data_IF_902697761944
#
_entry.id   IF_902697761944
#
_cell.length_a   1.000
_cell.length_b   1.000
_cell.length_c   1.000
_cell.angle_alpha   90.00
_cell.angle_beta   90.00
_cell.angle_gamma   90.00
#
_symmetry.space_group_name_H-M   'P 1'
#
loop_
_entity.id
_entity.type
_entity.pdbx_description
1 polymer ?
#
# COMPACT_ATOMS: atom_id res chain seq x y z
N UNK A 1 -14.59 5.57 8.69
CA UNK A 1 -13.03 6.38 8.01
C UNK A 1 -13.71 7.56 6.75
N UNK A 2 -14.64 7.85 7.10
CA UNK A 2 -15.56 8.67 5.69
C UNK A 2 -15.17 10.07 6.36
N UNK A 3 -15.23 10.20 7.68
CA UNK A 3 -15.20 11.86 8.24
C UNK A 3 -13.40 12.20 8.16
N UNK A 4 -12.70 10.71 8.89
CA UNK A 4 -11.71 11.85 9.08
C UNK A 4 -10.03 11.06 8.80
N UNK A 5 -9.85 10.52 7.55
CA UNK A 5 -9.09 9.94 7.01
C UNK A 5 -8.07 9.12 7.40
N UNK A 6 -8.21 8.89 8.78
CA UNK A 6 -7.25 8.27 9.52
C UNK A 6 -7.54 7.38 9.63
N UNK A 7 -6.31 6.24 9.00
CA UNK A 7 -6.07 4.63 8.68
C UNK A 7 -6.88 4.18 9.90
N UNK A 8 -7.20 2.93 9.50
CA UNK A 8 -7.90 2.51 10.81
C UNK A 8 -7.08 1.65 11.89
N UNK A 9 -6.01 1.28 11.17
CA UNK A 9 -4.59 0.60 12.25
C UNK A 9 -4.23 2.10 13.46
N UNK A 10 -4.36 3.16 13.32
CA UNK A 10 -3.62 4.20 14.03
C UNK A 10 -5.03 4.28 14.96
N UNK A 11 -6.56 4.08 14.71
CA UNK A 11 -7.88 4.20 15.28
C UNK A 11 -7.30 3.19 16.69
N UNK A 12 -7.21 2.21 16.32
CA UNK A 12 -6.76 0.46 17.13
C UNK A 12 -5.49 0.88 17.77
N UNK A 13 -4.48 1.41 17.31
CA UNK A 13 -3.55 1.78 17.86
C UNK A 13 -3.67 2.70 19.16
N UNK A 14 -4.41 3.46 18.64
CA UNK A 14 -4.77 4.64 19.97
C UNK A 14 -5.77 4.44 21.15
N UNK A 15 -6.64 3.46 20.43
CA UNK A 15 -7.65 2.79 21.73
C UNK A 15 -6.94 1.85 22.68
N UNK A 16 -5.83 0.88 21.88
CA UNK A 16 -4.65 -0.14 22.88
C UNK A 16 -4.19 0.56 23.76
N UNK A 17 -3.53 1.78 23.22
CA UNK A 17 -2.88 1.94 23.84
C UNK A 17 -2.90 3.34 24.95
N UNK A 18 -4.43 3.79 24.95
CA UNK A 18 -5.13 4.09 25.90
C UNK A 18 -5.34 3.28 27.31
N UNK A 19 -5.79 1.91 26.50
CA UNK A 19 -5.91 0.87 27.48
C UNK A 19 -4.41 0.27 28.59
N UNK A 20 -3.86 0.55 27.54
CA UNK A 20 -2.23 -0.04 28.47
C UNK A 20 -2.16 1.41 29.27
N UNK A 21 -2.11 2.67 28.82
CA UNK A 21 -1.52 3.84 29.85
C UNK A 21 -2.44 3.94 30.77
N UNK A 22 -3.89 3.54 30.67
CA UNK A 22 -4.91 3.11 31.78
C UNK A 22 -4.62 2.63 32.69
N UNK A 23 -3.99 1.53 32.27
CA UNK A 23 -3.36 -0.18 33.35
C UNK A 23 -2.52 0.52 33.75
N UNK A 24 -1.14 1.01 33.78
CA UNK A 24 -0.54 1.43 34.12
C UNK A 24 -0.24 2.70 34.97
N UNK A 25 -1.48 3.80 35.05
CA UNK A 25 -1.72 4.45 36.14
C UNK A 25 -2.50 3.81 37.02
N UNK A 26 -2.75 3.11 37.10
CA UNK A 26 -4.13 2.38 37.84
C UNK A 26 -3.30 1.27 38.49
N UNK A 27 -2.38 0.55 38.00
CA UNK A 27 -1.84 -0.56 38.42
C UNK A 27 -0.16 -0.07 38.67
N UNK A 28 0.20 0.49 38.11
CA UNK A 28 1.75 0.89 38.35
C UNK A 28 1.75 1.92 39.24
N UNK A 29 1.04 3.10 38.97
CA UNK A 29 1.19 3.66 40.44
C UNK A 29 0.02 3.67 41.10
N UNK A 30 -0.58 3.01 41.46
CA UNK A 30 -1.42 2.71 42.67
C UNK A 30 -2.73 3.71 42.30
N UNK A 31 -3.03 4.60 41.29
CA UNK A 31 -4.16 5.73 41.66
C UNK A 31 -5.37 4.83 41.65
N UNK A 32 -5.88 5.30 42.55
CA UNK A 32 -7.57 4.60 42.95
C UNK A 32 -7.62 3.28 43.35
N UNK A 33 -6.99 2.69 43.64
CA UNK A 33 -7.25 1.47 44.69
C UNK A 33 -6.02 0.98 45.51
N UNK A 34 -6.06 1.49 46.73
CA UNK A 34 -5.25 1.39 47.63
C UNK A 34 -5.01 0.15 47.73
N UNK A 35 -4.25 -0.48 46.81
CA UNK A 35 -3.33 -1.83 46.28
C UNK A 35 -1.88 -1.39 46.46
N UNK A 36 -1.41 -2.18 47.67
CA UNK A 36 0.02 -1.74 48.28
C UNK A 36 0.95 -1.57 47.23
N UNK A 37 1.87 -0.50 47.29
CA UNK A 37 3.52 -0.59 47.24
C UNK A 37 3.57 -0.92 45.39
N UNK A 38 3.75 0.39 44.70
CA UNK A 38 3.87 0.24 43.20
C UNK A 38 5.20 -1.18 43.04
N UNK A 39 4.97 -2.44 42.50
CA UNK A 39 6.21 -3.36 42.25
C UNK A 39 7.35 -3.21 41.07
N UNK A 40 8.33 -3.08 41.31
CA UNK A 40 8.95 -3.05 39.86
C UNK A 40 8.66 -3.63 38.96
N UNK A 41 7.91 -5.31 39.15
CA UNK A 41 6.97 -6.23 38.46
C UNK A 41 6.03 -5.53 37.56
N UNK A 42 5.42 -4.54 38.10
CA UNK A 42 4.38 -3.85 37.09
C UNK A 42 4.75 -2.72 36.11
N UNK A 43 5.77 -2.15 35.81
CA UNK A 43 6.56 -1.86 34.88
C UNK A 43 6.82 -2.64 33.87
N UNK A 44 7.25 -3.70 34.24
CA UNK A 44 7.86 -4.48 33.24
C UNK A 44 6.61 -5.46 32.25
N UNK A 45 5.69 -5.59 33.26
CA UNK A 45 4.61 -5.63 32.48
C UNK A 45 4.07 -5.15 31.53
N UNK A 46 4.29 -3.66 31.57
CA UNK A 46 3.68 -2.88 31.06
C UNK A 46 4.38 -2.36 29.74
N UNK A 47 5.88 -2.93 29.63
CA UNK A 47 6.75 -2.39 28.51
C UNK A 47 6.66 -3.91 27.82
N UNK A 48 6.29 -4.65 28.20
CA UNK A 48 6.13 -6.05 27.54
C UNK A 48 4.72 -5.92 26.97
N UNK A 49 3.50 -5.31 27.42
CA UNK A 49 2.13 -5.15 26.56
C UNK A 49 2.26 -4.12 25.80
N UNK A 50 3.07 -2.90 25.64
CA UNK A 50 3.87 -1.64 24.77
C UNK A 50 4.61 -3.13 23.38
N UNK A 51 5.41 -3.79 23.47
CA UNK A 51 5.90 -4.40 22.79
C UNK A 51 5.10 -5.64 21.96
N UNK A 52 4.48 -6.32 22.49
CA UNK A 52 3.40 -7.11 22.21
C UNK A 52 2.41 -6.66 21.30
N UNK A 53 1.76 -5.14 21.42
CA UNK A 53 1.24 -4.01 21.19
C UNK A 53 1.26 -3.56 19.67
N UNK A 54 2.90 -3.38 19.53
CA UNK A 54 3.65 -3.00 18.37
C UNK A 54 3.63 -4.16 17.50
N UNK A 55 4.19 -5.38 17.95
CA UNK A 55 4.37 -6.81 17.46
C UNK A 55 2.88 -7.21 16.79
N UNK A 56 1.98 -6.89 17.21
CA UNK A 56 0.61 -7.43 17.09
C UNK A 56 0.43 -6.46 15.80
N UNK A 57 0.22 -4.60 15.78
CA UNK A 57 -0.19 -4.10 14.80
C UNK A 57 0.95 -4.40 13.30
N UNK A 58 2.14 -4.55 13.20
CA UNK A 58 2.76 -5.07 12.44
C UNK A 58 2.51 -5.92 11.73
N UNK A 59 2.03 -6.93 12.54
CA UNK A 59 1.50 -8.40 11.96
C UNK A 59 0.37 -8.69 11.08
N UNK A 60 -0.82 -7.70 11.71
CA UNK A 60 -2.05 -7.71 11.67
C UNK A 60 -1.59 -6.61 9.81
N UNK A 61 -0.90 -5.76 9.81
CA UNK A 61 -0.88 -4.57 8.61
C UNK A 61 0.03 -5.63 7.67
N UNK A 62 0.50 -6.52 7.91
CA UNK A 62 1.39 -7.44 6.72
C UNK A 62 0.07 -8.52 6.49
N UNK A 63 -0.52 -8.89 7.00
CA UNK A 63 -1.52 -9.89 6.84
C UNK A 63 -2.51 -9.34 6.25
N UNK A 64 -3.08 -8.00 6.96
CA UNK A 64 -4.10 -7.28 5.87
C UNK A 64 -3.71 -6.99 4.31
N UNK A 65 -2.52 -6.24 4.16
CA UNK A 65 -2.43 -5.80 3.63
C UNK A 65 -1.53 -6.74 2.06
N UNK A 66 -1.72 -7.79 2.92
CA UNK A 66 -0.80 -8.77 1.89
C UNK A 66 0.70 -8.27 1.54
N UNK A 67 1.47 -8.57 0.99
CA UNK A 67 3.08 -8.96 0.34
C UNK A 67 2.54 -8.57 -1.01
N UNK A 68 1.72 -7.38 -1.47
CA UNK A 68 1.31 -6.90 -2.53
C UNK A 68 2.85 -6.20 -3.24
N UNK A 69 3.22 -7.14 -3.73
CA UNK A 69 4.67 -6.75 -4.83
C UNK A 69 4.39 -5.81 -5.70
N UNK A 70 2.89 -6.10 -6.79
CA UNK A 70 2.28 -5.76 -7.33
C UNK A 70 2.17 -4.33 -8.04
N UNK A 71 2.13 -3.64 -8.74
CA UNK A 71 1.51 -2.16 -8.69
C UNK A 71 1.28 -2.15 -10.15
N UNK A 72 -0.22 -1.40 -10.44
CA UNK A 72 -0.68 -1.22 -11.83
C UNK A 72 -0.46 0.05 -11.83
N UNK A 73 0.46 0.58 -12.91
CA UNK A 73 0.94 2.05 -13.59
C UNK A 73 -0.05 2.33 -14.26
N UNK A 74 -1.06 3.69 -14.54
CA UNK A 74 -0.99 4.19 -15.48
C UNK A 74 -0.81 5.39 -15.69
N UNK A 75 -0.41 5.77 -17.26
CA UNK A 75 0.71 6.57 -17.49
C UNK A 75 -0.50 7.40 -18.53
N UNK A 76 -0.57 8.81 -18.44
CA UNK A 76 -1.70 9.39 -19.26
C UNK A 76 -1.05 10.46 -20.05
N UNK A 77 -0.51 10.17 -21.16
CA UNK A 77 0.20 11.21 -22.08
C UNK A 77 -0.17 11.65 -23.40
N UNK A 78 0.27 12.24 -23.71
CA UNK A 78 -0.32 12.67 -25.67
C UNK A 78 0.74 11.66 -26.32
N UNK A 79 -0.72 11.36 -27.84
CA UNK A 79 0.26 10.37 -28.52
C UNK A 79 1.68 10.62 -28.67
N UNK A 80 2.23 11.65 -28.81
CA UNK A 80 3.81 11.83 -29.17
C UNK A 80 4.72 11.44 -27.76
N UNK A 81 4.26 11.46 -26.48
CA UNK A 81 4.85 10.77 -25.76
C UNK A 81 4.91 9.65 -25.70
N UNK A 82 3.80 9.38 -25.66
CA UNK A 82 3.09 7.71 -25.50
C UNK A 82 4.06 6.85 -26.32
N UNK A 83 4.26 7.76 -28.14
CA UNK A 83 5.29 6.67 -28.44
C UNK A 83 7.02 6.69 -28.05
N UNK A 84 7.38 7.38 -27.55
CA UNK A 84 8.80 7.77 -26.80
C UNK A 84 8.95 6.73 -25.78
N UNK A 85 8.02 7.00 -24.63
CA UNK A 85 7.78 5.83 -23.79
C UNK A 85 7.44 4.43 -23.93
N UNK A 86 6.42 4.31 -24.68
CA UNK A 86 6.53 2.99 -25.87
C UNK A 86 7.67 2.26 -26.14
N UNK A 87 8.61 3.05 -26.74
CA UNK A 87 10.13 2.48 -26.83
C UNK A 87 10.91 2.61 -26.15
N UNK A 88 10.67 2.98 -24.51
CA UNK A 88 11.14 3.09 -23.76
C UNK A 88 11.17 1.73 -22.49
N UNK A 89 9.94 1.59 -22.76
CA UNK A 89 9.12 0.60 -21.97
C UNK A 89 9.52 -0.77 -22.74
N UNK A 90 9.45 -0.99 -23.77
CA UNK A 90 9.69 -2.55 -24.46
C UNK A 90 10.99 -2.24 -24.11
N UNK A 91 11.92 -1.26 -24.66
CA UNK A 91 13.55 -1.84 -25.24
C UNK A 91 14.22 -1.93 -23.89
N UNK A 92 14.05 -0.98 -23.05
CA UNK A 92 14.68 -0.69 -21.74
C UNK A 92 14.33 -1.36 -20.31
N UNK A 93 12.98 -1.40 -20.11
CA UNK A 93 11.90 -1.86 -18.62
C UNK A 93 11.52 -3.31 -19.35
N UNK A 94 11.84 -4.06 -20.98
CA UNK A 94 11.47 -5.54 -21.00
C UNK A 94 10.37 -5.14 -20.28
N UNK A 95 9.36 -4.78 -20.42
CA UNK A 95 7.53 -5.22 -20.09
C UNK A 95 7.16 -4.35 -21.12
N UNK A 96 5.58 -5.23 -21.04
CA UNK A 96 4.52 -4.88 -21.82
C UNK A 96 3.66 -3.82 -21.28
N UNK A 97 2.78 -2.86 -21.95
CA UNK A 97 2.03 -2.20 -21.68
C UNK A 97 0.82 -2.28 -22.64
N UNK A 98 -0.02 -1.85 -21.80
CA UNK A 98 -1.44 -2.08 -22.87
C UNK A 98 -1.78 -0.43 -23.17
N UNK A 99 -1.97 0.18 -24.01
CA UNK A 99 -2.23 1.25 -24.95
C UNK A 99 -3.75 1.30 -24.98
N UNK A 100 -4.33 1.90 -24.69
CA UNK A 100 -5.55 3.10 -24.82
C UNK A 100 -5.72 4.31 -25.20
N UNK A 101 -6.19 4.75 -26.55
CA UNK A 101 -6.87 5.75 -26.62
C UNK A 101 -7.88 6.69 -26.22
N UNK A 102 -7.72 7.68 -25.64
CA UNK A 102 -8.27 8.47 -24.46
C UNK A 102 -8.41 10.31 -25.39
N UNK A 103 -9.77 10.65 -24.62
CA UNK A 103 -9.91 12.05 -24.83
C UNK A 103 -9.94 12.96 -23.63
N UNK A 104 -8.88 14.32 -23.77
CA UNK A 104 -9.44 14.67 -22.29
C UNK A 104 -10.94 14.80 -22.32
N UNK A 105 -11.10 15.00 -21.07
CA UNK A 105 -12.80 15.60 -21.11
C UNK A 105 -12.52 17.19 -21.33
N UNK A 106 -11.83 17.88 -20.78
CA UNK A 106 -12.05 19.28 -21.02
C UNK A 106 -11.23 20.15 -22.04
N UNK A 107 -10.21 19.26 -22.41
CA UNK A 107 -9.44 20.01 -23.83
C UNK A 107 -9.89 19.26 -24.81
N UNK A 108 -10.48 18.12 -24.95
CA UNK A 108 -11.01 17.50 -25.82
C UNK A 108 -9.92 16.81 -26.78
N UNK A 109 -8.39 17.15 -26.35
CA UNK A 109 -7.61 16.46 -27.06
C UNK A 109 -7.07 15.64 -26.82
N UNK A 110 -6.41 14.89 -27.71
CA UNK A 110 -6.53 12.67 -27.90
C UNK A 110 -5.35 13.01 -26.66
N UNK A 111 -5.73 11.65 -26.16
CA UNK A 111 -4.55 11.78 -25.30
C UNK A 111 -4.24 9.69 -25.15
N UNK A 112 -3.22 9.40 -24.50
CA UNK A 112 -3.00 7.52 -24.48
C UNK A 112 -3.12 7.89 -23.14
N UNK A 113 -3.52 6.63 -22.90
CA UNK A 113 -3.39 5.63 -21.58
C UNK A 113 -2.44 4.25 -21.60
N UNK A 114 -1.31 4.36 -21.10
CA UNK A 114 -0.07 3.69 -21.15
C UNK A 114 -0.43 2.43 -19.63
N UNK A 115 -1.19 1.52 -19.82
CA UNK A 115 -1.59 0.53 -18.93
C UNK A 115 -0.72 -0.55 -18.33
N UNK A 116 0.50 -0.73 -17.51
CA UNK A 116 1.42 -1.56 -17.61
C UNK A 116 1.41 -1.72 -15.33
N UNK A 117 2.20 -3.44 -15.67
CA UNK A 117 1.65 -3.87 -13.92
C UNK A 117 3.19 -4.12 -13.97
N UNK A 118 3.64 -3.58 -12.85
CA UNK A 118 5.00 -3.59 -12.43
C UNK A 118 5.19 -4.19 -10.72
N UNK A 119 6.55 -4.53 -10.60
CA UNK A 119 6.92 -4.73 -9.05
C UNK A 119 6.90 -3.71 -8.89
N UNK A 120 6.66 -3.77 -7.28
CA UNK A 120 6.93 -2.37 -6.40
C UNK A 120 8.51 -1.85 -6.18
N UNK A 121 9.50 -2.80 -6.81
CA UNK A 121 10.92 -2.52 -7.12
C UNK A 121 11.38 -1.77 -8.21
N UNK A 122 10.36 -2.13 -8.86
CA UNK A 122 10.69 -0.99 -10.40
C UNK A 122 9.79 0.18 -10.40
N UNK A 123 9.44 0.69 -9.52
CA UNK A 123 8.20 1.46 -9.90
C UNK A 123 9.46 2.68 -9.35
N UNK A 124 10.34 2.74 -9.04
CA UNK A 124 11.06 4.09 -8.86
C UNK A 124 11.94 4.32 -10.02
N UNK A 125 12.32 3.18 -10.68
CA UNK A 125 12.83 3.86 -12.24
C UNK A 125 11.60 3.83 -13.38
N UNK A 126 10.68 3.62 -13.05
CA UNK A 126 9.32 3.95 -14.11
C UNK A 126 9.31 5.18 -14.08
N UNK A 127 9.27 5.78 -12.54
CA UNK A 127 8.72 7.19 -12.17
C UNK A 127 9.58 8.32 -12.28
N UNK A 128 11.01 7.76 -12.53
CA UNK A 128 12.73 8.33 -12.71
C UNK A 128 12.44 8.54 -14.44
N UNK A 129 12.23 7.31 -15.65
CA UNK A 129 12.24 7.11 -16.93
C UNK A 129 11.16 8.35 -17.25
N UNK A 130 9.60 8.23 -16.69
CA UNK A 130 8.53 8.91 -17.04
C UNK A 130 8.90 10.36 -16.85
N UNK A 131 9.47 10.98 -16.15
CA UNK A 131 9.51 12.30 -15.63
C UNK A 131 11.13 12.97 -16.29
N UNK A 132 11.66 12.02 -17.00
CA UNK A 132 12.86 12.63 -17.88
C UNK A 132 12.34 12.71 -19.40
N UNK A 133 11.38 11.45 -19.15
CA UNK A 133 11.08 11.24 -20.87
C UNK A 133 9.74 11.84 -21.53
N UNK A 134 9.20 11.82 -20.50
CA UNK A 134 7.93 13.25 -20.89
C UNK A 134 7.56 13.52 -19.30
N UNK A 135 7.71 14.76 -19.23
CA UNK A 135 7.67 15.61 -18.14
C UNK A 135 5.98 15.81 -17.64
N UNK A 136 5.44 16.47 -18.78
CA UNK A 136 4.05 16.29 -18.89
C UNK A 136 2.75 15.21 -18.31
N UNK A 137 3.26 14.25 -18.59
CA UNK A 137 2.68 12.66 -18.29
C UNK A 137 2.24 12.81 -16.69
N UNK A 138 1.31 12.24 -16.77
CA UNK A 138 0.52 12.21 -15.58
C UNK A 138 0.22 10.44 -15.17
N UNK A 139 0.55 10.47 -13.95
CA UNK A 139 1.18 9.38 -13.46
C UNK A 139 0.32 8.65 -12.43
N UNK A 140 -0.63 7.52 -12.40
CA UNK A 140 -1.29 7.15 -11.38
C UNK A 140 -0.79 5.69 -11.01
N UNK A 141 -0.67 5.38 -10.02
CA UNK A 141 0.00 4.48 -9.13
C UNK A 141 -1.38 3.90 -8.67
N UNK A 142 -1.71 2.74 -8.99
CA UNK A 142 -2.74 2.03 -7.77
C UNK A 142 -1.92 0.00 -7.31
N UNK A 143 -2.43 0.05 -6.06
CA UNK A 143 -2.26 -1.85 -5.53
C UNK A 143 -2.56 -2.41 -6.10
N UNK A 144 -2.45 -3.19 -6.86
CA UNK A 144 -2.94 -4.87 -7.55
C UNK A 144 -2.39 -5.69 -6.51
N UNK A 145 -3.78 -5.92 -5.98
CA UNK A 145 -3.44 -7.06 -5.06
C UNK A 145 -3.23 -8.81 -5.76
N UNK A 146 -3.46 -9.20 -6.33
CA UNK A 146 -3.40 -10.24 -7.51
C UNK A 146 -3.23 -9.69 -8.75
N UNK A 147 -1.92 -10.61 -9.67
CA UNK A 147 -1.90 -10.37 -11.10
C UNK A 147 -1.30 -11.71 -11.94
N UNK A 148 -2.35 -12.58 -12.72
CA UNK A 148 -2.19 -13.27 -12.98
C UNK A 148 -2.15 -13.26 -14.59
N UNK A 149 -1.13 -14.29 -15.02
CA UNK A 149 -0.71 -14.19 -15.97
C UNK A 149 0.72 -14.42 -17.29
N UNK A 150 1.38 -14.45 -18.04
CA UNK A 150 2.15 -14.59 -18.98
C UNK A 150 3.55 -13.85 -18.00
N UNK A 151 4.43 -14.51 -17.42
CA UNK A 151 5.66 -13.79 -16.75
C UNK A 151 5.26 -13.36 -14.88
N UNK A 152 3.78 -13.59 -14.73
CA UNK A 152 3.50 -13.92 -13.43
C UNK A 152 3.02 -15.11 -12.81
N UNK A 153 2.00 -14.96 -11.86
CA UNK A 153 1.21 -15.75 -11.17
C UNK A 153 0.87 -16.80 -12.11
N UNK A 154 0.68 -18.00 -12.54
CA UNK A 154 -0.30 -18.71 -13.62
C UNK A 154 -1.69 -18.62 -13.02
N UNK A 155 -2.65 -19.04 -13.93
CA UNK A 155 -3.90 -18.60 -13.60
C UNK A 155 -4.07 -19.82 -12.70
N UNK A 156 -4.78 -19.71 -11.44
CA UNK A 156 -5.55 -20.72 -10.84
C UNK A 156 -6.55 -21.76 -11.54
N UNK A 157 -6.38 -22.96 -11.30
CA UNK A 157 -6.74 -23.69 -12.47
C UNK A 157 -8.11 -24.10 -11.91
N UNK A 158 -9.10 -23.80 -13.65
CA UNK A 158 -10.70 -23.65 -13.36
C UNK A 158 -11.28 -24.54 -12.51
N UNK A 159 -10.86 -26.25 -12.17
CA UNK A 159 -11.07 -26.91 -10.68
C UNK A 159 -11.32 -26.41 -9.65
N UNK A 160 -10.86 -25.68 -8.99
CA UNK A 160 -10.89 -24.98 -7.64
C UNK A 160 -11.24 -24.37 -7.15
N UNK A 161 -12.53 -23.03 -7.61
CA UNK A 161 -13.35 -22.17 -8.06
C UNK A 161 -14.47 -22.91 -7.67
N UNK A 162 -14.35 -23.54 -6.46
CA UNK A 162 -16.27 -23.57 -5.75
C UNK A 162 -16.89 -22.11 -5.54
N UNK A 163 -17.54 -21.62 -6.25
CA UNK A 163 -18.30 -20.50 -6.14
C UNK A 163 -19.43 -21.02 -4.82
N UNK A 164 -19.19 -20.17 -4.23
CA UNK A 164 -20.41 -20.66 -2.75
C UNK A 164 -21.29 -19.26 -3.02
#
# INVERSE_FOLDING_TARGET
NKYTGIPFSYCMMLVDGSIVLAGLLVIGMGVGLNVGSAEPRSWMLSFYSLITMFAIARSIGVVVSGTTDAKLVHIICTPEEGGVLRNWILNTLDRTATRSPSYGLYSEQEKEILLLVVRQKELPAITAGVKELAPDCFVVVTDAYDAYGYRWKALPDAGTVQIR
#
